data_IF_223584554113
#
_entry.id   IF_223584554113
#
_cell.length_a   1.000
_cell.length_b   1.000
_cell.length_c   1.000
_cell.angle_alpha   90.00
_cell.angle_beta   90.00
_cell.angle_gamma   90.00
#
_symmetry.space_group_name_H-M   'P 1'
#
loop_
_entity.id
_entity.type
_entity.pdbx_description
1 polymer ?
#
# COMPACT_ATOMS: atom_id res chain seq x y z
N UNK A 1 -17.97 30.70 -30.45
CA UNK A 1 -17.27 30.31 -29.73
C UNK A 1 -17.77 29.23 -28.63
N UNK A 2 -17.47 28.02 -28.78
CA UNK A 2 -17.66 26.97 -27.69
C UNK A 2 -16.78 26.69 -26.76
N UNK A 3 -17.51 27.26 -25.65
CA UNK A 3 -16.79 26.92 -24.67
C UNK A 3 -17.11 25.46 -24.25
N UNK A 4 -16.02 25.06 -23.75
CA UNK A 4 -15.93 23.35 -23.41
C UNK A 4 -16.53 23.88 -21.97
N UNK A 5 -17.45 23.97 -21.46
CA UNK A 5 -17.51 24.03 -19.76
C UNK A 5 -16.41 22.56 -19.38
N UNK A 6 -15.51 22.42 -18.55
CA UNK A 6 -14.96 22.21 -18.33
C UNK A 6 -15.46 21.39 -17.16
N UNK A 7 -16.14 20.30 -16.85
CA UNK A 7 -17.31 19.48 -15.77
C UNK A 7 -16.23 18.85 -14.74
N UNK A 8 -15.69 20.18 -13.46
CA UNK A 8 -15.04 19.47 -12.69
C UNK A 8 -15.62 18.58 -12.15
N UNK A 9 -15.18 16.90 -11.84
CA UNK A 9 -15.71 15.67 -11.08
C UNK A 9 -15.85 16.37 -9.53
N UNK A 10 -17.01 15.73 -9.19
CA UNK A 10 -17.98 15.81 -7.94
C UNK A 10 -16.80 15.46 -6.84
N UNK A 11 -15.97 14.42 -6.99
CA UNK A 11 -14.89 14.42 -5.90
C UNK A 11 -13.52 15.28 -5.57
N UNK A 12 -13.36 16.04 -6.85
CA UNK A 12 -12.64 17.44 -7.08
C UNK A 12 -13.56 19.01 -6.20
N UNK A 13 -14.77 18.77 -6.34
CA UNK A 13 -15.39 19.84 -5.67
C UNK A 13 -15.42 19.45 -4.42
N UNK A 14 -16.11 18.63 -4.15
CA UNK A 14 -16.08 18.32 -2.14
C UNK A 14 -14.99 17.91 -1.52
N UNK A 15 -13.68 17.85 -2.51
CA UNK A 15 -11.99 17.88 -1.67
C UNK A 15 -12.16 18.45 -0.54
N UNK A 16 -12.13 18.22 0.50
CA UNK A 16 -11.89 19.08 1.92
C UNK A 16 -10.92 20.42 1.98
N UNK A 17 -11.29 21.55 2.15
CA UNK A 17 -10.56 22.63 2.37
C UNK A 17 -10.13 22.89 3.79
N UNK A 18 -10.33 22.45 4.56
CA UNK A 18 -9.70 22.67 6.49
C UNK A 18 -9.45 21.07 7.01
N UNK A 19 -8.89 21.13 7.92
CA UNK A 19 -8.50 19.79 8.95
C UNK A 19 -10.23 19.35 9.30
N UNK A 20 -10.56 20.04 9.41
CA UNK A 20 -12.00 19.68 9.95
C UNK A 20 -13.40 18.94 9.56
N UNK A 21 -12.73 19.31 7.70
CA UNK A 21 -13.68 18.96 6.78
C UNK A 21 -13.10 17.12 6.41
N UNK A 22 -11.87 17.31 6.64
CA UNK A 22 -11.13 15.92 6.32
C UNK A 22 -11.79 14.68 7.22
N UNK A 23 -12.44 13.95 6.63
CA UNK A 23 -13.34 12.99 7.72
C UNK A 23 -12.22 11.94 6.96
N UNK A 24 -12.02 10.85 8.60
CA UNK A 24 -11.92 9.77 8.51
C UNK A 24 -10.26 9.34 9.26
N UNK A 25 -9.25 9.14 9.33
CA UNK A 25 -7.73 9.16 9.98
C UNK A 25 -7.78 9.51 11.23
N UNK A 26 -8.52 9.50 11.86
CA UNK A 26 -8.74 9.95 13.30
C UNK A 26 -7.18 9.47 14.28
N UNK A 27 -6.65 8.71 13.81
CA UNK A 27 -5.10 8.16 14.32
C UNK A 27 -4.17 9.40 14.09
N UNK A 28 -4.24 9.63 13.25
CA UNK A 28 -3.61 10.76 12.05
C UNK A 28 -3.63 12.22 12.70
N UNK A 29 -4.99 12.66 12.80
CA UNK A 29 -5.18 14.03 12.68
C UNK A 29 -6.29 14.54 13.46
N UNK A 30 -6.34 13.64 14.51
CA UNK A 30 -6.84 14.05 15.96
C UNK A 30 -6.04 14.76 16.86
N UNK A 31 -6.27 15.89 17.81
CA UNK A 31 -5.95 17.17 18.34
C UNK A 31 -4.78 16.94 18.96
N UNK A 32 -3.90 16.01 19.43
CA UNK A 32 -3.20 15.76 20.30
C UNK A 32 -2.36 14.43 19.32
N UNK A 33 -2.75 14.36 17.76
CA UNK A 33 -1.44 13.70 17.15
C UNK A 33 -0.09 14.27 17.18
N UNK A 34 0.64 13.31 17.27
CA UNK A 34 2.45 14.06 16.89
C UNK A 34 2.27 15.25 15.48
N UNK A 35 1.33 14.57 14.40
CA UNK A 35 1.58 15.15 13.05
C UNK A 35 0.63 16.83 13.45
N UNK A 36 -0.44 16.62 13.81
CA UNK A 36 -1.41 18.14 14.32
C UNK A 36 -0.57 18.85 15.28
N UNK A 37 0.41 18.15 16.36
CA UNK A 37 0.84 19.21 17.31
C UNK A 37 2.57 19.89 16.68
N UNK A 38 3.02 19.42 15.48
CA UNK A 38 4.07 19.77 14.27
C UNK A 38 3.33 20.56 13.12
N UNK A 39 1.97 20.60 12.96
CA UNK A 39 1.18 21.56 12.73
C UNK A 39 0.97 22.87 13.18
N UNK A 40 0.64 22.82 14.22
CA UNK A 40 0.44 24.06 14.73
C UNK A 40 1.83 24.59 15.57
N UNK A 41 2.50 23.68 15.31
CA UNK A 41 3.79 24.80 16.26
C UNK A 41 4.54 25.64 15.12
N UNK A 42 3.90 25.56 13.62
CA UNK A 42 4.53 26.16 12.85
C UNK A 42 5.68 25.54 11.76
N UNK A 43 6.04 24.82 12.06
CA UNK A 43 7.24 23.95 11.49
C UNK A 43 6.82 22.52 10.80
N UNK A 44 7.87 22.64 9.49
CA UNK A 44 7.79 22.30 8.35
C UNK A 44 8.68 20.50 8.92
N UNK A 45 8.29 19.93 7.67
CA UNK A 45 9.40 18.47 8.23
C UNK A 45 8.62 17.65 6.65
N UNK A 46 9.75 17.00 6.47
CA UNK A 46 9.55 16.36 5.39
C UNK A 46 8.83 14.98 5.85
N UNK A 47 7.72 14.03 4.61
CA UNK A 47 7.37 13.06 4.77
C UNK A 47 6.40 12.36 3.95
N UNK A 48 6.29 10.82 4.40
CA UNK A 48 5.62 10.00 3.11
C UNK A 48 4.17 9.52 3.81
N UNK A 49 3.29 10.10 3.10
CA UNK A 49 2.10 9.12 2.95
C UNK A 49 1.19 8.29 2.25
N UNK A 50 1.67 6.72 3.43
CA UNK A 50 1.58 5.78 2.98
C UNK A 50 -0.30 5.45 3.23
N UNK A 51 -0.35 4.70 2.04
CA UNK A 51 -1.90 4.41 2.29
C UNK A 51 -2.74 3.57 1.00
N UNK A 52 -4.14 3.25 1.23
CA UNK A 52 -4.90 2.99 -0.27
C UNK A 52 -4.68 4.21 -0.78
N UNK A 53 -5.79 3.45 -2.38
CA UNK A 53 -5.67 4.64 -2.75
C UNK A 53 -6.94 5.42 -2.50
N UNK A 54 -7.23 7.00 -2.72
CA UNK A 54 -8.62 7.45 -2.26
C UNK A 54 -8.63 7.64 -0.41
N UNK A 55 -7.90 7.24 0.09
CA UNK A 55 -7.86 7.36 1.57
C UNK A 55 -7.18 9.14 1.86
N UNK A 56 -7.18 9.89 0.98
CA UNK A 56 -6.90 11.78 1.23
C UNK A 56 -6.07 11.98 1.02
N UNK A 57 -4.37 11.32 0.66
CA UNK A 57 -3.36 11.36 0.47
C UNK A 57 -2.89 13.17 0.08
N UNK A 58 -3.37 13.20 -0.95
CA UNK A 58 -2.88 14.07 -1.78
C UNK A 58 -3.74 15.42 -1.25
N UNK A 59 -4.87 14.99 -0.69
CA UNK A 59 -5.92 16.03 0.31
C UNK A 59 -5.03 16.42 1.33
N UNK A 60 -4.44 15.52 2.23
CA UNK A 60 -3.90 15.69 3.89
C UNK A 60 -2.97 17.05 3.22
N UNK A 61 -2.43 16.39 2.00
CA UNK A 61 -0.77 17.23 1.88
C UNK A 61 -0.90 18.45 1.49
N UNK A 62 -2.14 18.96 1.01
CA UNK A 62 -2.79 20.34 0.44
C UNK A 62 -3.08 20.85 1.59
N UNK A 63 -3.73 20.34 2.66
CA UNK A 63 -4.41 21.12 4.24
C UNK A 63 -3.58 21.39 5.40
N UNK A 64 -2.42 20.14 4.98
CA UNK A 64 -0.62 20.73 5.62
C UNK A 64 -0.39 22.16 5.22
N UNK A 65 -0.55 22.24 3.92
CA UNK A 65 0.88 23.10 3.52
C UNK A 65 -0.13 24.96 3.32
N UNK A 66 -1.59 24.25 3.47
CA UNK A 66 -2.28 25.36 3.61
C UNK A 66 -2.21 26.23 5.40
N UNK A 67 -2.15 25.25 6.00
CA UNK A 67 -2.57 25.50 7.61
C UNK A 67 -0.64 26.09 7.90
N UNK A 68 0.34 25.75 7.35
CA UNK A 68 1.95 26.58 7.44
C UNK A 68 1.84 27.31 6.38
N UNK A 69 1.12 28.08 5.67
CA UNK A 69 0.92 28.85 4.83
C UNK A 69 2.50 28.77 3.86
N UNK A 70 2.56 27.42 3.23
CA UNK A 70 3.94 27.66 2.69
C UNK A 70 3.15 27.06 1.09
N UNK A 71 4.06 27.25 0.35
CA UNK A 71 3.59 27.32 -1.63
C UNK A 71 3.67 25.44 -1.71
N UNK A 72 2.54 25.82 -2.17
CA UNK A 72 2.34 24.28 -2.51
C UNK A 72 2.85 23.46 -4.23
N UNK A 73 3.85 23.05 -4.35
CA UNK A 73 4.43 22.85 -5.53
C UNK A 73 4.03 20.97 -5.67
N UNK A 74 2.82 20.42 -6.74
CA UNK A 74 2.55 18.67 -7.17
C UNK A 74 3.80 18.78 -8.52
N UNK A 75 4.03 17.12 -8.12
CA UNK A 75 4.54 16.83 -9.16
C UNK A 75 4.28 15.23 -9.41
N UNK A 76 4.03 14.56 -10.21
CA UNK A 76 3.58 13.30 -10.14
C UNK A 76 4.91 12.38 -11.53
N UNK A 77 5.15 11.67 -9.93
CA UNK A 77 6.42 11.07 -10.40
C UNK A 77 5.75 9.99 -11.78
N UNK A 78 4.73 9.77 -12.34
CA UNK A 78 5.04 9.16 -13.44
C UNK A 78 5.21 10.13 -14.66
N UNK A 79 4.98 11.34 -14.58
CA UNK A 79 4.99 12.40 -15.86
C UNK A 79 6.23 13.08 -15.66
N UNK A 80 6.92 13.49 -14.48
CA UNK A 80 8.01 14.60 -13.86
C UNK A 80 9.29 13.53 -13.58
N UNK A 81 10.25 14.68 -14.15
CA UNK A 81 11.36 14.25 -14.24
C UNK A 81 12.50 14.96 -13.35
N UNK A 82 13.81 14.56 -13.08
CA UNK A 82 14.84 15.45 -12.54
C UNK A 82 14.92 16.84 -13.53
N UNK A 83 14.63 17.51 -14.49
CA UNK A 83 14.29 18.63 -14.36
C UNK A 83 13.21 19.40 -14.20
N UNK A 84 11.87 18.59 -13.79
CA UNK A 84 11.00 19.78 -13.13
C UNK A 84 11.12 19.56 -11.38
N UNK A 85 11.99 18.80 -11.04
CA UNK A 85 12.80 18.54 -9.63
C UNK A 85 13.40 19.78 -9.43
N UNK A 86 14.21 20.07 -10.66
CA UNK A 86 15.56 21.35 -10.59
C UNK A 86 14.77 22.77 -10.67
N UNK A 87 13.70 23.09 -11.51
CA UNK A 87 12.64 24.05 -11.79
C UNK A 87 12.10 24.29 -10.55
N UNK A 88 11.80 23.02 -9.82
CA UNK A 88 10.80 23.41 -8.49
C UNK A 88 12.22 23.99 -7.53
N UNK A 89 12.75 23.63 -7.23
CA UNK A 89 13.81 24.14 -6.30
C UNK A 89 14.72 25.65 -6.37
N UNK A 90 15.02 26.00 -8.13
CA UNK A 90 14.92 27.56 -8.28
C UNK A 90 13.63 28.06 -8.02
N UNK A 91 12.96 27.86 -8.09
CA UNK A 91 11.59 28.63 -7.43
C UNK A 91 11.43 29.01 -6.07
N UNK A 92 11.48 27.54 -5.92
CA UNK A 92 11.73 27.37 -3.86
C UNK A 92 12.93 28.31 -3.34
N UNK A 93 14.05 28.75 -3.93
CA UNK A 93 15.16 29.22 -3.76
C UNK A 93 14.91 31.00 -3.56
N UNK A 94 14.02 31.11 -5.12
CA UNK A 94 13.37 32.36 -4.73
C UNK A 94 12.55 32.74 -4.15
N UNK A 95 11.51 31.91 -3.21
CA UNK A 95 10.26 32.12 -2.77
C UNK A 95 11.02 32.16 -1.12
N UNK A 96 11.93 31.35 -0.79
CA UNK A 96 12.97 31.67 0.50
C UNK A 96 13.19 32.68 0.87
N UNK A 97 13.96 33.36 -0.31
CA UNK A 97 14.42 35.13 -0.32
C UNK A 97 13.04 35.98 0.02
N UNK A 98 12.29 35.61 0.24
CA UNK A 98 10.97 35.89 0.53
C UNK A 98 10.49 36.18 2.13
N UNK A 99 11.30 34.45 2.46
CA UNK A 99 10.79 33.58 3.70
C UNK A 99 9.13 32.78 3.31
N UNK A 100 9.19 32.67 2.44
CA UNK A 100 7.72 31.58 1.82
C UNK A 100 8.64 30.16 1.72
N UNK A 101 7.95 29.52 2.46
CA UNK A 101 8.42 27.90 2.45
C UNK A 101 7.77 27.30 1.03
N UNK A 102 8.55 26.44 0.73
CA UNK A 102 7.94 25.48 -0.50
C UNK A 102 7.71 23.97 0.16
N UNK A 103 6.35 23.07 0.13
CA UNK A 103 6.32 21.94 -0.09
C UNK A 103 6.68 21.22 -1.47
N UNK A 104 6.99 20.69 -1.67
CA UNK A 104 7.00 19.65 -3.17
C UNK A 104 6.42 18.60 -2.33
N UNK A 105 5.00 18.25 -3.32
CA UNK A 105 3.97 17.14 -3.49
C UNK A 105 4.59 15.98 -4.24
N UNK A 106 4.64 15.10 -3.87
CA UNK A 106 5.38 13.85 -5.17
C UNK A 106 4.38 13.01 -5.01
N UNK A 107 3.60 12.96 -5.98
CA UNK A 107 2.28 11.56 -6.23
C UNK A 107 2.75 10.39 -6.89
N UNK A 108 2.84 9.14 -6.29
CA UNK A 108 3.14 7.97 -6.21
C UNK A 108 4.92 8.07 -6.30
N UNK A 109 5.20 8.64 -5.68
CA UNK A 109 6.98 8.84 -5.37
C UNK A 109 8.04 7.46 -5.78
N UNK A 110 7.03 6.23 -5.50
CA UNK A 110 7.84 5.15 -5.84
C UNK A 110 7.95 4.98 -7.21
N UNK A 111 7.57 5.57 -8.13
CA UNK A 111 7.45 5.20 -9.45
C UNK A 111 8.55 6.42 -9.97
N UNK A 112 9.67 7.29 -9.26
CA UNK A 112 10.84 7.55 -9.07
C UNK A 112 11.94 6.72 -8.84
N UNK A 113 12.92 6.51 -9.69
CA UNK A 113 13.98 5.47 -9.33
C UNK A 113 14.79 6.30 -8.43
N UNK A 114 15.52 5.30 -8.05
CA UNK A 114 16.62 5.70 -7.15
C UNK A 114 17.14 7.03 -6.57
N UNK A 115 18.13 6.88 -7.93
CA UNK A 115 18.67 8.11 -8.31
C UNK A 115 17.99 8.86 -8.46
N UNK A 116 16.44 9.11 -9.06
CA UNK A 116 15.98 10.47 -9.16
C UNK A 116 15.27 11.08 -7.37
N UNK A 117 15.17 10.32 -6.65
CA UNK A 117 14.63 10.04 -5.41
C UNK A 117 16.06 11.03 -4.88
N UNK A 118 17.24 10.21 -5.04
CA UNK A 118 18.55 11.22 -4.24
C UNK A 118 18.83 12.25 -4.66
N UNK A 119 17.97 12.67 -5.78
CA UNK A 119 18.18 13.84 -5.97
C UNK A 119 17.46 15.00 -5.39
N UNK A 120 16.57 14.51 -4.31
CA UNK A 120 15.59 15.71 -3.53
C UNK A 120 16.49 15.44 -1.84
N UNK A 121 17.71 15.07 -1.72
CA UNK A 121 18.34 14.36 -0.49
C UNK A 121 18.74 16.07 -0.49
N UNK A 122 19.70 16.49 -0.74
CA UNK A 122 20.23 17.98 -0.79
C UNK A 122 19.34 19.05 -0.62
N UNK A 123 18.23 19.21 -1.02
CA UNK A 123 17.71 19.87 -0.45
C UNK A 123 16.24 20.34 0.13
N UNK A 124 16.43 18.73 0.80
CA UNK A 124 15.54 18.26 2.15
C UNK A 124 16.18 18.53 3.55
N UNK A 125 17.63 18.56 2.93
CA UNK A 125 18.67 18.40 3.96
C UNK A 125 18.78 20.02 4.93
N UNK A 126 19.00 21.40 3.70
CA UNK A 126 19.45 22.17 3.84
C UNK A 126 17.94 23.24 3.71
N UNK A 127 16.91 22.19 3.90
CA UNK A 127 15.10 23.26 4.02
C UNK A 127 14.85 23.71 3.14
N UNK A 128 15.98 24.10 1.82
CA UNK A 128 15.06 24.60 0.49
C UNK A 128 13.92 24.27 0.30
N UNK A 129 13.35 23.04 0.22
CA UNK A 129 12.26 22.12 0.21
C UNK A 129 11.90 21.29 0.89
N UNK A 130 10.62 21.37 1.58
CA UNK A 130 9.64 19.85 2.46
C UNK A 130 9.10 19.38 1.40
N UNK A 131 9.57 18.16 1.70
CA UNK A 131 8.64 17.17 1.02
C UNK A 131 7.61 16.69 1.41
N UNK A 132 6.68 16.24 1.05
CA UNK A 132 5.41 15.13 1.06
C UNK A 132 5.02 14.24 -0.04
N UNK A 133 6.08 13.66 0.06
CA UNK A 133 5.69 12.07 -0.64
C UNK A 133 4.66 11.34 -0.60
N UNK A 134 3.55 10.47 -2.02
CA UNK A 134 2.47 9.94 -1.56
C UNK A 134 2.67 8.70 -2.15
N UNK A 135 2.46 7.59 -2.04
CA UNK A 135 2.54 6.21 -2.00
C UNK A 135 1.40 5.17 -1.11
N UNK A 136 1.32 4.17 -2.27
CA UNK A 136 0.29 2.90 -2.26
C UNK A 136 1.10 1.78 -2.23
N UNK A 137 2.30 1.95 -1.92
CA UNK A 137 3.64 0.83 -1.74
C UNK A 137 4.40 0.45 -0.68
N UNK A 138 4.22 0.16 -0.17
CA UNK A 138 5.34 0.10 1.14
C UNK A 138 6.42 0.80 0.99
N UNK A 139 7.04 1.86 1.78
CA UNK A 139 7.63 2.47 1.82
C UNK A 139 9.10 1.90 1.63
N UNK A 140 9.39 1.22 2.80
CA UNK A 140 10.21 0.35 2.97
C UNK A 140 11.21 -0.51 2.15
N UNK A 141 10.53 -0.80 0.88
CA UNK A 141 11.21 -1.66 0.20
C UNK A 141 10.93 -0.37 -1.36
N UNK A 142 10.40 0.53 -1.49
CA UNK A 142 10.18 1.39 -3.01
C UNK A 142 11.19 2.26 -2.84
N UNK A 143 11.22 3.39 -1.63
CA UNK A 143 11.61 4.53 -1.21
C UNK A 143 12.79 4.16 -1.24
N UNK A 144 14.30 5.03 -1.44
CA UNK A 144 15.23 4.94 -1.09
C UNK A 144 15.68 5.11 0.71
N UNK A 145 16.48 4.47 1.00
CA UNK A 145 17.10 4.35 2.31
C UNK A 145 17.45 5.68 2.58
N UNK A 146 18.72 6.61 2.27
CA UNK A 146 18.83 7.60 2.22
C UNK A 146 17.38 8.67 2.71
N UNK A 147 16.37 8.51 1.70
CA UNK A 147 15.02 9.47 1.40
C UNK A 147 14.78 8.96 3.49
N UNK A 148 14.50 7.79 3.40
CA UNK A 148 13.19 7.33 4.37
C UNK A 148 14.12 7.79 5.86
N UNK A 149 15.43 7.95 5.92
CA UNK A 149 15.82 8.22 7.05
C UNK A 149 16.13 9.93 7.37
N UNK A 150 15.36 10.76 6.67
CA UNK A 150 15.11 12.06 6.62
C UNK A 150 13.75 12.62 6.21
N UNK A 151 12.68 11.53 6.37
CA UNK A 151 11.28 11.90 6.28
C UNK A 151 10.78 11.00 7.23
N UNK A 152 9.52 11.36 8.24
CA UNK A 152 8.59 10.61 8.71
C UNK A 152 7.27 10.31 7.73
N UNK A 153 7.44 8.58 7.90
CA UNK A 153 6.51 7.56 7.57
C UNK A 153 5.25 7.92 7.95
N UNK A 154 3.85 8.44 7.39
CA UNK A 154 2.59 8.06 8.50
C UNK A 154 1.69 7.71 7.07
N UNK A 155 1.34 6.47 7.75
CA UNK A 155 0.27 5.34 7.47
C UNK A 155 -1.20 6.28 7.50
N UNK A 156 -1.39 5.86 6.56
CA UNK A 156 -3.03 6.20 6.32
C UNK A 156 -3.62 4.98 6.42
N UNK A 157 -5.39 4.84 6.52
CA UNK A 157 -6.07 3.93 6.35
C UNK A 157 -7.09 3.91 5.12
N UNK A 158 -7.64 2.60 5.20
CA UNK A 158 -9.27 2.99 4.63
C UNK A 158 -9.92 3.87 5.10
N UNK A 159 -10.87 4.70 4.48
CA UNK A 159 -12.10 5.59 5.00
C UNK A 159 -13.13 4.24 5.90
N UNK A 160 -13.33 4.13 6.72
CA UNK A 160 -14.30 3.72 7.76
C UNK A 160 -16.15 4.05 6.78
N UNK A 161 -16.95 2.38 7.25
CA UNK A 161 -17.85 2.93 6.66
C UNK A 161 -18.85 3.95 6.89
N UNK A 162 -18.59 4.26 8.73
CA UNK A 162 -19.15 5.26 9.02
C UNK A 162 -18.94 6.92 8.45
N UNK A 163 -17.90 7.13 8.55
CA UNK A 163 -17.25 8.76 7.19
C UNK A 163 -17.04 8.12 5.78
N UNK A 164 -17.41 7.10 5.24
CA UNK A 164 -17.84 7.05 3.81
C UNK A 164 -19.41 7.87 3.71
N UNK A 165 -20.13 6.76 4.89
CA UNK A 165 -21.37 7.28 4.30
C UNK A 165 -21.73 9.10 4.79
N UNK A 166 -21.16 9.63 5.54
CA UNK A 166 -20.80 10.91 5.39
C UNK A 166 -20.43 12.29 4.48
N UNK A 167 -19.46 11.44 3.55
CA UNK A 167 -18.50 11.35 2.50
C UNK A 167 -19.75 11.19 1.04
N UNK A 168 -20.54 10.22 0.66
CA UNK A 168 -21.47 9.90 0.26
C UNK A 168 -23.02 11.07 0.60
N UNK A 169 -23.30 11.27 1.34
CA UNK A 169 -24.33 12.41 1.79
C UNK A 169 -23.71 13.39 1.49
N UNK A 170 -22.91 14.05 1.76
CA UNK A 170 -22.37 15.26 1.30
C UNK A 170 -22.54 15.26 -0.25
N UNK A 171 -22.12 14.70 -0.43
CA UNK A 171 -21.91 14.40 -2.30
C UNK A 171 -23.40 14.36 -2.81
N UNK A 172 -24.52 13.84 -2.37
CA UNK A 172 -26.32 13.66 -2.69
C UNK A 172 -26.47 15.27 -2.38
N UNK A 173 -25.98 15.67 -0.94
CA UNK A 173 -26.68 16.93 -0.31
C UNK A 173 -25.93 18.07 -1.74
N UNK A 174 -24.93 18.04 -2.16
CA UNK A 174 -24.27 18.82 -2.86
C UNK A 174 -25.03 19.17 -4.54
N UNK A 175 -25.62 17.60 -4.80
CA UNK A 175 -26.39 17.94 -6.09
C UNK A 175 -27.43 18.28 -6.18
N UNK A 176 -28.27 17.76 -5.04
CA UNK A 176 -29.38 18.99 -4.93
C UNK A 176 -29.72 19.81 -4.51
N UNK A 177 -28.51 20.31 -3.85
CA UNK A 177 -28.62 21.48 -3.89
C UNK A 177 -28.59 22.41 -5.23
N UNK A 178 -27.74 22.16 -5.89
CA UNK A 178 -27.27 22.83 -7.74
C UNK A 178 -27.74 22.07 -8.75
N UNK A 179 -28.98 21.18 -8.62
CA UNK A 179 -29.51 20.50 -9.66
C UNK A 179 -30.67 20.01 -9.17
N UNK A 180 -31.58 18.82 -8.78
CA UNK A 180 -32.77 18.38 -8.51
C UNK A 180 -32.77 17.98 -7.50
N UNK A 181 -34.02 17.74 -6.36
CA UNK A 181 -34.06 16.60 -5.54
C UNK A 181 -33.54 15.50 -5.58
N UNK A 182 -33.37 14.63 -4.54
CA UNK A 182 -33.03 12.99 -5.30
C UNK A 182 -33.85 12.27 -4.13
N UNK A 183 -34.51 11.17 -3.97
CA UNK A 183 -34.89 10.14 -2.97
C UNK A 183 -34.01 9.00 -3.48
N UNK A 184 -33.59 8.33 -2.17
CA UNK A 184 -32.87 7.46 -2.42
C UNK A 184 -32.20 6.59 -0.86
N UNK A 185 -32.78 5.40 -0.93
CA UNK A 185 -32.72 4.00 0.63
C UNK A 185 -30.89 4.29 1.27
N UNK A 186 -30.98 3.73 2.31
CA UNK A 186 -29.93 3.17 2.83
C UNK A 186 -29.36 2.00 1.56
N UNK A 187 -30.03 1.32 1.45
CA UNK A 187 -29.69 0.42 0.72
C UNK A 187 -28.41 0.89 -0.64
N UNK A 188 -29.03 2.17 -1.51
CA UNK A 188 -28.07 2.54 -2.45
C UNK A 188 -26.44 3.09 -1.31
N UNK A 189 -26.77 3.33 -0.11
CA UNK A 189 -25.65 4.02 0.31
C UNK A 189 -24.78 2.92 0.60
N UNK A 190 -25.44 1.72 1.43
CA UNK A 190 -24.57 0.68 1.55
C UNK A 190 -23.90 0.33 0.31
N UNK A 191 -24.32 0.47 -0.83
CA UNK A 191 -23.90 -0.75 -2.11
C UNK A 191 -23.05 0.74 -2.86
N UNK A 192 -23.00 2.27 -2.67
CA UNK A 192 -21.74 2.79 -2.72
C UNK A 192 -20.63 2.23 -1.85
N UNK A 193 -20.90 2.13 -0.11
CA UNK A 193 -19.33 1.88 0.18
C UNK A 193 -19.05 0.47 -0.02
N UNK A 194 -19.48 -0.69 -0.05
CA UNK A 194 -19.25 -1.74 -0.27
C UNK A 194 -18.14 -1.92 -1.82
N UNK A 195 -19.06 -1.41 -2.63
CA UNK A 195 -18.15 -1.02 -3.77
C UNK A 195 -16.94 0.03 -4.01
N UNK A 196 -17.12 0.81 -2.99
CA UNK A 196 -15.87 2.28 -3.00
C UNK A 196 -14.77 1.44 -2.03
N UNK A 197 -15.06 0.68 -1.31
CA UNK A 197 -14.18 -0.34 -0.48
C UNK A 197 -13.08 0.53 0.49
N UNK A 198 -13.02 2.05 0.97
CA UNK A 198 -12.72 2.82 1.47
C UNK A 198 -12.24 3.66 0.43
N UNK A 199 -11.95 3.89 -0.90
CA UNK A 199 -11.95 5.13 -1.53
C UNK A 199 -13.03 5.43 -1.52
N UNK A 200 -12.65 7.25 -0.81
CA UNK A 200 -13.93 8.38 -1.50
C UNK A 200 -13.82 9.07 -2.72
N UNK A 201 -12.92 8.66 -3.42
CA UNK A 201 -12.65 9.37 -5.11
C UNK A 201 -13.93 8.12 -5.63
N UNK A 202 -14.06 6.94 -5.46
CA UNK A 202 -14.85 5.94 -5.99
C UNK A 202 -16.16 6.22 -5.41
N UNK A 203 -16.30 6.45 -4.52
CA UNK A 203 -17.39 6.71 -3.69
C UNK A 203 -18.11 7.72 -4.41
N UNK A 204 -17.35 9.23 -4.59
CA UNK A 204 -18.01 10.57 -5.13
C UNK A 204 -18.42 9.72 -6.84
N UNK A 205 -17.85 9.44 -7.19
CA UNK A 205 -17.95 9.26 -8.59
C UNK A 205 -18.80 8.52 -8.99
N UNK A 206 -19.40 7.45 -8.19
CA UNK A 206 -20.29 6.50 -8.21
C UNK A 206 -21.52 7.23 -7.72
N UNK A 207 -21.44 8.11 -6.42
CA UNK A 207 -22.69 9.17 -6.26
C UNK A 207 -23.11 10.13 -7.79
N UNK A 208 -22.21 10.59 -8.19
CA UNK A 208 -22.03 11.61 -9.34
C UNK A 208 -22.95 10.58 -10.40
N UNK A 209 -22.29 9.79 -10.42
CA UNK A 209 -22.79 8.85 -11.69
C UNK A 209 -24.13 8.55 -11.35
N UNK A 210 -24.45 7.81 -10.31
CA UNK A 210 -26.10 7.39 -10.32
C UNK A 210 -27.06 8.48 -10.07
N UNK A 211 -26.70 9.83 -9.84
CA UNK A 211 -27.60 10.79 -9.26
C UNK A 211 -28.10 11.18 -10.93
N UNK A 212 -26.73 11.78 -11.65
CA UNK A 212 -27.58 11.51 -13.57
C UNK A 212 -27.73 10.54 -14.32
N UNK A 213 -27.70 9.19 -13.65
CA UNK A 213 -28.69 7.89 -14.40
C UNK A 213 -29.72 7.74 -13.68
N UNK A 214 -29.97 8.36 -12.60
CA UNK A 214 -31.50 7.96 -11.82
C UNK A 214 -32.87 8.96 -12.78
N UNK A 215 -33.30 7.84 -12.52
CA UNK A 215 -34.88 8.27 -13.24
C UNK A 215 -35.59 10.15 -12.71
N UNK A 216 -36.01 10.82 -13.62
CA UNK A 216 -36.41 12.12 -13.35
C UNK A 216 -38.14 12.30 -13.25
N UNK A 217 -38.57 12.17 -11.87
CA UNK A 217 -40.71 11.76 -12.36
C UNK A 217 -40.69 12.68 -11.22
N UNK A 218 -41.88 13.70 -11.52
CA UNK A 218 -42.74 13.89 -10.71
C UNK A 218 -41.46 15.49 -9.74
N UNK A 219 -40.67 15.82 -10.81
CA UNK A 219 -40.07 17.05 -10.06
C UNK A 219 -38.95 17.15 -9.01
N UNK A 220 -38.59 15.28 -9.01
CA UNK A 220 -37.50 14.85 -8.06
C UNK A 220 -36.49 13.59 -8.81
N UNK A 221 -35.45 13.04 -8.14
CA UNK A 221 -35.03 11.93 -8.71
C UNK A 221 -35.27 10.87 -7.64
N UNK A 222 -35.42 9.53 -8.42
CA UNK A 222 -35.70 8.44 -7.88
C UNK A 222 -34.33 7.33 -7.85
N UNK A 223 -33.82 7.09 -7.05
CA UNK A 223 -32.59 6.52 -7.24
C UNK A 223 -32.80 5.05 -6.25
N UNK A 224 -32.58 3.77 -7.32
CA UNK A 224 -32.27 2.76 -6.48
C UNK A 224 -31.30 1.86 -6.72
N UNK A 225 -31.23 0.46 -6.03
CA UNK A 225 -29.59 0.19 -6.36
C UNK A 225 -29.89 -0.60 -7.51
N UNK A 226 -31.02 -1.19 -8.31
CA UNK A 226 -30.88 -1.56 -9.96
C UNK A 226 -30.57 -0.43 -10.96
N UNK A 227 -30.31 0.85 -10.55
CA UNK A 227 -29.84 2.00 -11.37
C UNK A 227 -27.67 2.16 -11.28
N UNK A 228 -27.64 1.92 -9.68
CA UNK A 228 -26.24 1.61 -9.34
C UNK A 228 -25.87 0.35 -10.18
N UNK A 229 -26.72 -0.45 -10.13
CA UNK A 229 -26.07 -2.13 -10.23
C UNK A 229 -25.66 -2.02 -12.41
N UNK A 230 -26.57 -1.30 -12.50
CA UNK A 230 -26.85 -1.38 -14.03
C UNK A 230 -25.70 -0.16 -14.83
N UNK A 231 -25.34 0.99 -13.86
CA UNK A 231 -23.69 1.56 -14.25
C UNK A 231 -23.01 1.09 -14.02
N UNK A 232 -22.79 0.72 -12.82
CA UNK A 232 -20.95 -0.55 -12.36
C UNK A 232 -20.93 -1.80 -13.41
N UNK A 233 -21.90 -2.01 -14.50
CA UNK A 233 -21.93 -3.18 -15.06
C UNK A 233 -21.50 -4.63 -14.39
N UNK A 234 -21.39 -4.60 -13.11
CA UNK A 234 -21.47 -6.17 -12.02
C UNK A 234 -22.49 -6.12 -11.66
N UNK A 235 -22.65 -7.64 -12.31
CA UNK A 235 -23.53 -8.65 -11.52
C UNK A 235 -22.70 -9.06 -10.42
N UNK A 236 -24.04 -8.83 -9.40
CA UNK A 236 -23.46 -9.14 -8.07
C UNK A 236 -23.06 -10.63 -8.00
N UNK A 237 -21.85 -10.39 -7.20
CA UNK A 237 -21.49 -11.47 -6.00
C UNK A 237 -21.38 -10.54 -4.74
N UNK A 238 -22.26 -10.17 -4.03
CA UNK A 238 -21.67 -9.26 -3.09
C UNK A 238 -20.86 -9.29 -1.81
N UNK A 239 -19.93 -9.07 -2.07
CA UNK A 239 -18.65 -9.62 -1.13
C UNK A 239 -18.26 -8.56 -0.18
N UNK A 240 -19.06 -8.18 1.16
CA UNK A 240 -18.48 -7.63 1.92
C UNK A 240 -17.10 -7.27 2.32
N UNK A 241 -16.10 -6.07 3.14
CA UNK A 241 -14.96 -6.20 3.36
C UNK A 241 -14.98 -7.21 4.19
N UNK A 242 -15.29 -7.73 5.12
CA UNK A 242 -15.36 -8.83 6.05
C UNK A 242 -15.16 -10.01 5.30
N UNK A 243 -15.66 -10.55 4.41
CA UNK A 243 -16.29 -11.65 3.31
C UNK A 243 -14.87 -12.28 2.97
N UNK A 244 -14.33 -10.62 2.16
CA UNK A 244 -13.12 -10.75 1.92
C UNK A 244 -11.88 -11.31 2.40
N UNK A 245 -11.79 -11.04 3.46
CA UNK A 245 -10.62 -11.50 4.59
C UNK A 245 -11.36 -13.18 5.10
N UNK A 246 -12.60 -13.20 5.16
CA UNK A 246 -13.02 -14.53 5.29
C UNK A 246 -12.55 -15.74 4.17
N UNK A 247 -12.83 -15.32 3.20
CA UNK A 247 -12.76 -16.00 1.86
C UNK A 247 -11.33 -16.23 2.07
N UNK A 248 -10.28 -15.30 1.50
CA UNK A 248 -8.85 -15.48 1.56
C UNK A 248 -8.24 -16.27 3.16
N UNK A 249 -9.00 -16.08 3.81
CA UNK A 249 -8.69 -17.04 5.29
C UNK A 249 -8.75 -18.34 4.84
N UNK A 250 -9.88 -18.69 4.87
CA UNK A 250 -10.24 -20.17 4.46
C UNK A 250 -9.77 -20.57 3.42
N UNK A 251 -9.49 -19.56 2.26
CA UNK A 251 -8.61 -20.27 1.08
C UNK A 251 -7.05 -20.72 1.81
N UNK A 252 -6.63 -19.90 2.70
CA UNK A 252 -5.13 -20.38 3.05
C UNK A 252 -5.12 -21.73 3.97
N UNK A 253 -6.28 -21.69 4.71
CA UNK A 253 -6.42 -22.92 5.52
C UNK A 253 -7.19 -23.83 5.06
N UNK A 254 -7.53 -23.83 3.63
CA UNK A 254 -7.74 -25.34 3.05
C UNK A 254 -6.94 -25.82 2.28
N UNK A 255 -5.45 -24.76 1.76
CA UNK A 255 -4.18 -25.01 1.36
C UNK A 255 -3.27 -25.38 2.17
N UNK A 256 -3.50 -25.18 3.69
CA UNK A 256 -2.32 -25.39 4.77
C UNK A 256 -3.03 -27.00 5.15
N UNK A 257 -4.84 -27.29 5.12
CA UNK A 257 -5.09 -28.06 5.60
C UNK A 257 -5.17 -29.55 4.78
N UNK A 258 -4.30 -29.77 3.67
CA UNK A 258 -4.42 -30.32 2.42
C UNK A 258 -6.06 -30.45 1.95
N UNK A 259 -6.96 -30.27 1.96
CA UNK A 259 -8.02 -30.12 1.14
C UNK A 259 -8.34 -29.16 -0.02
N UNK A 260 -7.79 -30.30 -1.56
CA UNK A 260 -7.82 -29.53 -2.67
C UNK A 260 -9.22 -29.09 -3.18
N UNK A 261 -10.51 -29.97 -2.66
CA UNK A 261 -11.97 -29.38 -2.91
C UNK A 261 -12.47 -27.90 -1.92
N UNK A 262 -12.33 -27.69 -1.49
CA UNK A 262 -12.08 -26.55 -0.45
C UNK A 262 -11.42 -25.54 -1.29
N UNK A 263 -10.16 -25.70 -1.26
CA UNK A 263 -9.28 -24.35 -1.63
C UNK A 263 -9.88 -24.19 -3.35
N UNK A 264 -10.14 -25.11 -3.84
CA UNK A 264 -10.91 -25.08 -5.27
C UNK A 264 -12.28 -23.95 -5.23
N UNK A 265 -12.95 -24.85 -4.25
CA UNK A 265 -14.56 -23.61 -3.80
C UNK A 265 -14.25 -22.52 -3.60
N UNK A 266 -13.30 -22.14 -2.79
CA UNK A 266 -12.96 -20.59 -2.27
C UNK A 266 -12.25 -19.45 -3.39
N UNK A 267 -11.39 -20.36 -4.09
CA UNK A 267 -10.80 -19.65 -5.57
C UNK A 267 -11.76 -19.46 -6.55
N UNK A 268 -12.26 -20.68 -6.85
CA UNK A 268 -13.89 -20.39 -7.42
C UNK A 268 -15.07 -19.00 -6.70
N UNK A 269 -14.91 -18.81 -5.55
CA UNK A 269 -15.87 -17.64 -4.69
C UNK A 269 -15.55 -16.93 -4.61
N UNK A 270 -13.87 -16.80 -4.45
CA UNK A 270 -13.12 -15.21 -4.77
C UNK A 270 -13.07 -15.03 -6.43
N UNK A 271 -13.09 -15.77 -7.20
CA UNK A 271 -13.28 -15.12 -8.55
C UNK A 271 -14.63 -14.49 -9.23
N UNK A 272 -15.66 -14.96 -8.73
CA UNK A 272 -16.79 -15.00 -8.79
C UNK A 272 -17.10 -13.59 -8.06
N UNK A 273 -16.70 -13.02 -6.59
CA UNK A 273 -16.56 -12.45 -6.42
C UNK A 273 -16.06 -10.71 -6.60
N UNK A 274 -15.31 -11.20 -8.00
CA UNK A 274 -14.43 -9.86 -8.65
C UNK A 274 -13.23 -9.92 -7.90
N UNK A 275 -12.69 -10.66 -7.10
CA UNK A 275 -11.98 -10.39 -6.51
C UNK A 275 -9.82 -10.62 -7.73
N UNK A 276 -9.32 -9.28 -7.19
CA UNK A 276 -7.88 -9.15 -7.97
C UNK A 276 -7.09 -10.83 -8.29
N UNK A 277 -7.24 -11.63 -9.45
CA UNK A 277 -7.04 -12.66 -9.26
C UNK A 277 -5.34 -12.66 -9.02
N UNK A 278 -4.74 -11.42 -9.20
CA UNK A 278 -3.31 -11.65 -8.63
C UNK A 278 -3.28 -11.39 -6.60
N UNK A 279 -4.04 -10.94 -6.42
CA UNK A 279 -4.16 -10.79 -5.14
C UNK A 279 -4.29 -12.25 -4.51
N UNK A 280 -5.02 -12.97 -5.27
CA UNK A 280 -5.58 -14.54 -4.98
C UNK A 280 -4.17 -15.54 -5.07
N UNK A 281 -3.48 -14.99 -6.27
CA UNK A 281 -1.84 -15.55 -6.86
C UNK A 281 -1.04 -15.08 -5.77
N UNK A 282 -0.65 -13.97 -5.01
CA UNK A 282 0.16 -13.33 -3.65
C UNK A 282 -0.48 -14.28 -2.80
N UNK A 283 -1.64 -14.98 -2.52
CA UNK A 283 -1.51 -15.47 -1.55
C UNK A 283 -1.22 -17.13 -1.55
N UNK A 284 -1.20 -17.71 -2.62
CA UNK A 284 -0.73 -18.84 -3.12
C UNK A 284 0.62 -18.92 -3.28
N UNK A 285 1.36 -17.65 -3.04
CA UNK A 285 2.81 -17.81 -3.19
C UNK A 285 3.03 -18.15 -1.81
N UNK A 286 2.43 -17.17 -0.94
CA UNK A 286 2.59 -17.08 0.95
C UNK A 286 2.85 -18.71 0.89
N UNK A 287 1.55 -19.44 0.97
CA UNK A 287 0.91 -20.44 1.37
C UNK A 287 2.03 -21.40 1.15
N UNK A 288 2.50 -21.19 0.01
CA UNK A 288 3.59 -22.07 -0.94
C UNK A 288 5.00 -22.06 -0.26
N UNK A 289 5.39 -20.94 0.31
CA UNK A 289 6.54 -20.69 1.34
C UNK A 289 6.72 -21.21 2.55
N UNK A 290 5.04 -20.96 3.30
CA UNK A 290 5.17 -20.98 4.69
C UNK A 290 4.76 -22.35 4.91
N UNK A 291 3.34 -23.25 4.06
CA UNK A 291 3.05 -24.02 4.82
C UNK A 291 3.37 -25.10 4.19
N UNK A 292 4.33 -25.30 2.67
CA UNK A 292 4.64 -25.97 2.19
C UNK A 292 6.27 -26.03 2.02
N UNK A 293 6.83 -24.86 2.52
CA UNK A 293 8.67 -24.69 2.30
C UNK A 293 9.28 -25.98 1.55
N UNK A 294 10.29 -26.06 2.27
CA UNK A 294 11.30 -27.50 1.96
C UNK A 294 10.61 -28.65 1.70
N UNK A 295 9.53 -28.90 2.46
CA UNK A 295 8.96 -30.33 2.31
C UNK A 295 8.93 -30.63 0.42
N UNK A 296 8.68 -29.44 -0.38
CA UNK A 296 8.61 -29.52 -1.83
C UNK A 296 8.78 -28.51 -2.40
N UNK A 297 9.96 -27.80 -2.85
CA UNK A 297 9.91 -26.45 -3.14
C UNK A 297 10.04 -26.05 -4.78
N UNK A 298 9.25 -27.29 -5.59
CA UNK A 298 8.27 -27.02 -6.54
C UNK A 298 6.83 -26.43 -6.44
N UNK A 299 6.53 -26.41 -5.33
CA UNK A 299 5.51 -25.75 -5.02
C UNK A 299 5.44 -24.35 -5.06
N UNK A 300 6.47 -23.54 -4.88
CA UNK A 300 6.69 -22.13 -4.78
C UNK A 300 6.66 -21.78 -6.31
N UNK A 301 7.92 -22.46 -6.86
CA UNK A 301 7.79 -22.38 -8.41
C UNK A 301 6.17 -22.75 -9.35
N UNK A 302 5.86 -23.64 -8.93
CA UNK A 302 4.32 -23.51 -9.94
C UNK A 302 3.83 -22.19 -9.11
N UNK A 303 3.62 -21.52 -7.56
CA UNK A 303 2.62 -20.64 -7.43
C UNK A 303 3.31 -19.37 -8.25
N UNK A 304 4.43 -18.56 -8.53
CA UNK A 304 4.97 -17.91 -9.16
C UNK A 304 4.68 -18.21 -10.17
N UNK A 305 4.40 -18.99 -10.97
CA UNK A 305 4.39 -19.23 -12.96
C UNK A 305 2.71 -19.13 -12.89
N UNK A 306 2.36 -19.58 -11.94
CA UNK A 306 0.60 -19.54 -12.17
C UNK A 306 0.61 -17.72 -11.79
N UNK A 307 0.91 -17.39 -10.90
CA UNK A 307 0.92 -15.54 -10.76
C UNK A 307 0.82 -15.05 -12.63
N UNK A 308 2.89 -15.16 -12.88
CA UNK A 308 2.78 -14.93 -14.04
C UNK A 308 2.12 -14.77 -15.28
N UNK A 309 1.10 -16.01 -15.23
CA UNK A 309 0.01 -16.78 -16.27
C UNK A 309 -1.04 -15.78 -16.01
N UNK A 310 -1.51 -15.64 -14.76
CA UNK A 310 -2.53 -14.52 -14.75
C UNK A 310 -2.47 -13.11 -15.24
N UNK A 311 -0.99 -12.85 -14.96
CA UNK A 311 -0.43 -11.57 -15.70
C UNK A 311 -0.39 -11.23 -16.95
N UNK A 312 -0.17 -12.36 -17.61
CA UNK A 312 -0.08 -12.53 -19.14
C UNK A 312 -1.79 -12.52 -19.82
N UNK A 313 -2.35 -13.59 -19.29
CA UNK A 313 -3.59 -14.17 -20.19
C UNK A 313 -5.35 -13.45 -19.65
N UNK A 314 -4.98 -12.56 -17.81
CA UNK A 314 -5.79 -12.32 -17.37
C UNK A 314 -7.21 -13.18 -17.54
N UNK A 315 -8.45 -12.83 -16.51
CA UNK A 315 -9.40 -13.49 -16.68
C UNK A 315 -10.58 -13.27 -18.05
N UNK A 316 -10.92 -14.58 -17.89
CA UNK A 316 -11.78 -15.34 -17.77
C UNK A 316 -10.15 -16.85 -17.36
N UNK A 317 -9.67 -16.65 -18.86
CA UNK A 317 -8.21 -17.64 -18.87
C UNK A 317 -7.53 -18.12 -17.69
N UNK A 318 -7.33 -17.06 -17.11
CA UNK A 318 -5.99 -16.78 -16.14
C UNK A 318 -6.55 -18.04 -14.45
N UNK A 319 -7.63 -18.42 -14.57
CA UNK A 319 -8.52 -19.21 -13.69
C UNK A 319 -7.95 -20.20 -13.83
N UNK A 320 -7.66 -20.69 -15.17
CA UNK A 320 -6.76 -22.48 -15.61
C UNK A 320 -5.62 -22.73 -14.46
N UNK A 321 -4.59 -21.73 -15.02
CA UNK A 321 -3.34 -22.12 -14.39
C UNK A 321 -3.31 -21.37 -12.44
N UNK A 322 -4.39 -20.41 -12.38
CA UNK A 322 -4.19 -20.71 -10.62
C UNK A 322 -4.89 -22.49 -10.23
N UNK A 323 -6.04 -22.94 -10.63
CA UNK A 323 -6.97 -24.01 -10.21
C UNK A 323 -5.50 -24.92 -10.58
N UNK A 324 -4.91 -25.33 -11.52
CA UNK A 324 -3.71 -26.14 -11.48
C UNK A 324 -2.76 -26.12 -10.02
N UNK A 325 -2.39 -25.04 -10.31
CA UNK A 325 -1.44 -24.39 -8.68
C UNK A 325 -2.00 -24.23 -7.86
N UNK A 326 -3.50 -23.88 -7.17
CA UNK A 326 -3.95 -24.04 -5.84
C UNK A 326 -3.95 -25.85 -5.29
N UNK A 327 -4.35 -26.68 -6.74
CA UNK A 327 -4.63 -28.38 -6.48
C UNK A 327 -3.02 -28.65 -6.06
N UNK A 328 -2.24 -28.40 -7.18
CA UNK A 328 -0.45 -28.70 -6.67
C UNK A 328 -0.47 -28.15 -5.11
N UNK A 329 -0.24 -27.41 -4.97
CA UNK A 329 -0.15 -26.33 -3.51
C UNK A 329 -0.87 -27.41 -2.23
N UNK A 330 -2.19 -27.65 -2.42
CA UNK A 330 -3.37 -28.16 -1.62
C UNK A 330 -2.89 -29.65 -1.17
N UNK A 331 -1.92 -30.32 -2.35
CA UNK A 331 -1.86 -31.71 -2.33
C UNK A 331 0.01 -32.17 -1.83
N UNK A 332 0.71 -31.44 -2.19
CA UNK A 332 2.06 -31.20 -1.49
C UNK A 332 2.20 -31.18 -0.37
N UNK A 333 3.15 -32.03 0.20
CA UNK A 333 3.44 -32.37 1.67
C UNK A 333 4.03 -31.15 2.01
N UNK A 334 3.51 -30.68 3.63
CA UNK A 334 3.55 -29.99 4.04
C UNK A 334 4.86 -29.47 5.30
N UNK A 335 5.48 -28.32 5.63
CA UNK A 335 6.30 -28.19 6.44
C UNK A 335 6.82 -26.65 6.45
N UNK A 336 6.45 -26.01 7.94
CA UNK A 336 6.18 -24.72 8.13
C UNK A 336 7.89 -24.38 8.99
N UNK A 337 8.84 -25.01 8.70
CA UNK A 337 10.12 -25.11 9.45
C UNK A 337 10.99 -23.73 9.01
N UNK A 338 10.56 -23.51 7.92
CA UNK A 338 11.27 -22.12 7.68
C UNK A 338 10.52 -21.14 8.04
N UNK A 339 9.69 -20.82 8.29
CA UNK A 339 8.61 -20.16 8.68
C UNK A 339 8.90 -19.91 9.86
N UNK A 340 9.16 -21.05 10.89
CA UNK A 340 9.49 -20.92 12.26
C UNK A 340 11.09 -20.60 12.78
N UNK A 341 11.52 -21.29 11.54
CA UNK A 341 12.94 -20.82 11.94
C UNK A 341 13.28 -19.34 12.03
N UNK A 342 13.41 -18.49 10.74
CA UNK A 342 13.40 -17.36 10.28
C UNK A 342 12.68 -16.28 11.88
N UNK A 343 11.56 -16.63 11.98
CA UNK A 343 10.57 -15.97 13.19
C UNK A 343 11.62 -15.92 14.61
N UNK A 344 11.82 -17.71 14.82
CA UNK A 344 12.52 -17.91 15.81
C UNK A 344 14.10 -16.51 16.18
N UNK A 345 14.50 -17.09 15.20
CA UNK A 345 15.89 -15.90 15.09
C UNK A 345 15.69 -14.72 15.25
N UNK A 346 14.60 -14.11 13.83
CA UNK A 346 14.15 -12.77 14.81
C UNK A 346 13.68 -12.14 16.10
N UNK A 347 12.38 -13.27 16.82
CA UNK A 347 12.72 -13.20 18.22
C UNK A 347 13.94 -13.00 18.67
N UNK A 348 14.93 -13.48 18.86
CA UNK A 348 15.97 -13.50 19.63
C UNK A 348 16.60 -12.29 19.12
N UNK A 349 16.68 -12.00 17.78
CA UNK A 349 17.41 -10.51 17.58
C UNK A 349 16.61 -9.27 18.56
N UNK A 350 15.27 -9.66 18.20
CA UNK A 350 14.33 -8.28 18.90
C UNK A 350 14.48 -8.24 21.04
N UNK A 351 14.52 -9.54 20.94
CA UNK A 351 14.87 -9.65 22.11
C UNK A 351 16.16 -9.20 22.96
N UNK A 352 17.05 -8.68 21.98
CA UNK A 352 18.27 -8.09 22.38
C UNK A 352 19.23 -8.66 22.34
N UNK A 353 19.17 -10.45 21.92
CA UNK A 353 20.45 -11.34 20.81
C UNK A 353 20.86 -10.97 19.97
N UNK A 354 21.48 -9.46 19.47
CA UNK A 354 21.71 -9.33 18.74
C UNK A 354 23.55 -8.81 18.96
N UNK A 355 24.17 -9.63 18.27
CA UNK A 355 25.73 -10.31 17.96
C UNK A 355 26.41 -10.23 16.89
N UNK A 356 27.05 -9.13 16.89
CA UNK A 356 28.42 -9.23 15.78
C UNK A 356 28.86 -10.86 15.41
N UNK A 357 28.85 -11.01 13.79
CA UNK A 357 29.67 -11.98 14.01
C UNK A 357 30.68 -12.60 14.41
N UNK A 358 31.29 -14.07 14.17
CA UNK A 358 32.67 -14.55 15.34
C UNK A 358 33.49 -13.80 13.91
N UNK A 359 35.08 -13.53 14.74
CA UNK A 359 36.12 -13.09 14.19
C UNK A 359 36.33 -12.98 12.99
N UNK A 360 36.58 -14.82 12.85
CA UNK A 360 36.93 -15.53 11.86
C UNK A 360 36.21 -15.23 10.61
N UNK A 361 34.82 -14.78 10.47
CA UNK A 361 33.47 -14.88 9.65
C UNK A 361 33.65 -13.56 9.18
N UNK A 362 34.19 -12.71 9.52
CA UNK A 362 34.23 -11.17 9.55
C UNK A 362 34.76 -10.94 8.09
N UNK A 363 34.84 -9.99 7.13
CA UNK A 363 35.32 -9.54 6.19
C UNK A 363 36.87 -9.47 5.77
N UNK A 364 37.66 -10.35 4.96
CA UNK A 364 39.15 -10.22 5.11
C UNK A 364 39.54 -9.39 3.89
N UNK A 365 39.12 -9.42 2.46
CA UNK A 365 39.31 -8.64 1.60
C UNK A 365 39.48 -7.55 1.71
N UNK A 366 39.96 -6.68 2.58
CA UNK A 366 40.62 -5.34 2.36
C UNK A 366 42.00 -5.09 3.45
N UNK A 367 43.30 -4.41 2.69
CA UNK A 367 44.20 -4.03 3.35
C UNK A 367 44.06 -4.23 4.89
N UNK A 368 44.99 -4.91 5.59
CA UNK A 368 44.82 -5.22 6.73
C UNK A 368 43.95 -5.37 7.63
N UNK A 369 43.41 -6.22 7.15
CA UNK A 369 41.77 -6.32 8.12
C UNK A 369 42.29 -7.79 8.92
N UNK A 370 43.71 -8.62 8.67
CA UNK A 370 44.23 -9.65 9.18
C UNK A 370 44.66 -9.01 10.87
N UNK A 371 44.97 -7.47 10.66
CA UNK A 371 45.54 -6.64 11.72
C UNK A 371 44.85 -6.58 12.62
N UNK A 372 43.33 -6.45 12.77
CA UNK A 372 41.98 -6.58 13.15
C UNK A 372 41.94 -8.27 13.65
N UNK A 373 42.26 -9.00 13.09
CA UNK A 373 41.69 -10.35 13.58
C UNK A 373 40.93 -10.69 12.60
N UNK A 374 40.24 -10.34 11.49
CA UNK A 374 39.35 -10.62 11.07
C UNK A 374 39.66 -11.27 9.78
N UNK A 375 38.63 -12.58 9.57
CA UNK A 375 39.13 -13.90 8.55
C UNK A 375 40.03 -14.73 9.50
N UNK A 376 40.74 -14.39 10.22
CA UNK A 376 42.04 -15.33 11.01
C UNK A 376 41.31 -16.46 11.51
N UNK A 377 41.63 -17.45 10.98
CA UNK A 377 41.06 -18.76 11.44
C UNK A 377 39.81 -19.52 10.91
N UNK A 378 39.16 -18.71 9.59
CA UNK A 378 38.86 -19.57 9.31
C UNK A 378 38.92 -20.59 7.85
N UNK A 379 38.62 -21.88 8.14
CA UNK A 379 38.84 -22.89 7.25
C UNK A 379 37.91 -22.91 6.26
N UNK A 380 38.30 -23.37 4.73
CA UNK A 380 37.50 -23.36 4.15
C UNK A 380 36.83 -24.24 3.30
N UNK A 381 35.19 -24.15 3.83
CA UNK A 381 34.85 -25.76 3.81
C UNK A 381 34.72 -26.41 2.77
N UNK A 382 34.93 -26.43 2.02
CA UNK A 382 34.90 -27.04 0.45
C UNK A 382 36.34 -27.93 0.28
N UNK A 383 37.59 -27.63 1.14
CA UNK A 383 39.14 -27.82 1.21
C UNK A 383 38.82 -28.50 2.20
N UNK A 384 38.20 -28.38 2.97
CA UNK A 384 38.48 -28.86 4.62
C UNK A 384 36.84 -29.71 5.22
N UNK A 385 36.16 -30.55 4.58
CA UNK A 385 34.57 -30.61 5.22
C UNK A 385 34.89 -31.30 6.08
N UNK A 386 35.89 -32.35 7.37
CA UNK A 386 36.06 -32.89 8.01
C UNK A 386 36.06 -31.80 9.42
N UNK A 387 36.55 -30.59 9.24
CA UNK A 387 36.68 -29.70 10.35
C UNK A 387 35.39 -28.70 10.67
N UNK A 388 35.01 -29.45 11.83
CA UNK A 388 33.87 -28.39 12.72
C UNK A 388 34.28 -26.76 12.99
N UNK A 389 33.74 -26.37 12.25
CA UNK A 389 33.70 -24.71 12.89
C UNK A 389 32.64 -24.27 13.23
N UNK A 390 32.42 -23.30 14.50
CA UNK A 390 31.19 -22.62 15.00
C UNK A 390 31.27 -21.32 14.04
N UNK A 391 29.80 -20.99 12.91
CA UNK A 391 28.85 -20.14 12.46
C UNK A 391 28.32 -19.16 13.53
N UNK A 392 27.76 -19.69 14.78
CA UNK A 392 26.95 -18.44 15.30
C UNK A 392 28.08 -17.67 16.25
N UNK A 393 27.37 -16.67 16.82
CA UNK A 393 27.87 -16.14 17.50
C UNK A 393 28.24 -16.72 19.10
N UNK A 394 29.29 -16.74 19.74
CA UNK A 394 29.70 -17.33 20.91
C UNK A 394 28.49 -17.21 21.73
N UNK A 395 27.80 -16.12 21.94
CA UNK A 395 26.65 -16.55 22.55
C UNK A 395 25.46 -16.75 22.38
N UNK A 396 25.44 -17.20 21.29
CA UNK A 396 24.10 -18.14 20.43
C UNK A 396 24.65 -19.79 20.00
N UNK A 397 25.88 -20.39 20.40
CA UNK A 397 26.65 -21.37 19.57
C UNK A 397 25.86 -22.41 20.42
N UNK A 398 24.88 -22.71 20.80
CA UNK A 398 24.50 -23.88 20.97
C UNK A 398 22.62 -23.55 21.01
N UNK A 399 22.27 -22.50 20.36
CA UNK A 399 21.07 -22.03 19.66
C UNK A 399 21.04 -22.67 18.28
N UNK A 400 19.50 -23.76 18.36
CA UNK A 400 19.29 -24.04 17.21
C UNK A 400 17.59 -23.42 16.85
N UNK A 401 18.07 -23.37 15.21
CA UNK A 401 16.59 -22.90 14.35
C UNK A 401 15.87 -23.70 14.03
N UNK A 402 16.78 -24.73 13.46
CA UNK A 402 16.08 -25.64 12.50
C UNK A 402 16.17 -27.36 13.58
N UNK A 403 14.95 -27.70 13.63
CA UNK A 403 14.77 -29.32 14.56
C UNK A 403 15.40 -30.27 13.57
#
# INVERSE_FOLDING_TARGET
>A
MNFINKQTPLAEILRPKTLEEFLGQSDVISKNSPLMNLIKSQRLFSLILWGPPGCGKTTLARLIANQVNAQFVELSAVSSGIKDIKETVEKANEALRYGQKTILFIDEIHRYSKTQQDVLLPYIEDGTLYLIGSTTENPSFQVAPALISRVQVIRLNYIDDENMAKIINNGFSYLEKNHQPIEYDEEVTKFIINNARGDARTALNMVENAYFASNFANNFRQLNVDVLENITQKRNTRYSRQEHYDFASAFQKSLRGSDPDAAIYYLAKMIEAGEDPRFIARRLIVCSAEDVGNADPQALNVAINAHKAVEILGLPEGRIPLAQAVIYVAKAPKSNQACVAIDSALADIHSGLDFPPPMHLRDSHYKDAEKYGFGVGYVYSHDHPEVEQQFLPDELKDRKYLD
#
